data_IF_013355205372
#
_entry.id   IF_013355205372
#
_cell.length_a   1.000
_cell.length_b   1.000
_cell.length_c   1.000
_cell.angle_alpha   90.00
_cell.angle_beta   90.00
_cell.angle_gamma   90.00
#
_symmetry.space_group_name_H-M   'P 1'
#
loop_
_entity.id
_entity.type
_entity.pdbx_description
1 polymer ?
#
# COMPACT_ATOMS: atom_id res chain seq x y z
N UNK A 1 4.37 2.59 15.59
CA UNK A 1 4.83 2.03 13.93
C UNK A 1 4.59 3.06 12.99
N UNK A 2 5.94 3.47 12.56
CA UNK A 2 6.17 5.00 11.69
C UNK A 2 5.05 4.77 10.63
N UNK A 3 4.05 5.73 10.22
CA UNK A 3 3.43 5.76 8.68
C UNK A 3 4.26 5.40 7.41
N UNK A 4 4.12 4.52 6.84
CA UNK A 4 5.62 4.71 5.69
C UNK A 4 4.22 5.33 4.33
N UNK A 5 4.35 6.60 4.32
CA UNK A 5 3.81 6.74 3.33
C UNK A 5 4.39 6.54 1.92
N UNK A 6 3.89 6.08 1.10
CA UNK A 6 4.30 5.37 -0.24
C UNK A 6 4.19 6.81 -0.85
N UNK A 7 5.37 7.36 -1.10
CA UNK A 7 5.19 8.74 -2.09
C UNK A 7 5.14 7.74 -3.53
N UNK A 8 4.28 8.79 -4.39
CA UNK A 8 3.72 8.37 -5.40
C UNK A 8 5.29 8.21 -6.43
N UNK A 9 6.21 9.39 -6.13
CA UNK A 9 7.52 9.64 -6.76
C UNK A 9 8.47 8.00 -6.58
N UNK A 10 7.89 7.84 -5.72
CA UNK A 10 9.16 6.14 -5.45
C UNK A 10 8.82 5.19 -5.90
N UNK A 11 7.56 4.81 -6.30
CA UNK A 11 6.88 3.94 -6.64
C UNK A 11 7.34 3.91 -8.05
N UNK A 12 7.10 5.24 -8.73
CA UNK A 12 7.73 5.06 -10.56
C UNK A 12 9.41 5.58 -10.39
N UNK A 13 9.77 5.56 -9.51
CA UNK A 13 11.72 5.42 -9.04
C UNK A 13 11.75 3.69 -9.23
N UNK A 14 10.84 2.90 -8.38
CA UNK A 14 11.25 1.48 -8.24
C UNK A 14 10.37 0.87 -9.54
N UNK A 15 9.03 1.70 -10.00
CA UNK A 15 8.91 0.54 -11.64
C UNK A 15 9.99 0.85 -12.70
N UNK A 16 10.50 2.10 -12.77
CA UNK A 16 11.35 2.44 -13.89
C UNK A 16 12.75 1.21 -13.69
N UNK A 17 13.47 1.07 -12.51
CA UNK A 17 14.68 -0.28 -12.31
C UNK A 17 13.98 -1.02 -12.85
N UNK A 18 12.76 -1.40 -12.12
CA UNK A 18 12.58 -2.97 -12.51
C UNK A 18 12.43 -2.99 -14.03
N UNK A 19 11.73 -2.41 -14.81
CA UNK A 19 12.06 -2.14 -16.31
C UNK A 19 12.95 -1.91 -17.07
N UNK A 20 13.93 -1.31 -16.46
CA UNK A 20 14.94 -1.31 -17.12
C UNK A 20 15.80 -2.74 -16.65
N UNK A 21 15.94 -3.98 -15.85
CA UNK A 21 16.23 -4.57 -15.28
C UNK A 21 15.47 -6.19 -16.32
N UNK A 22 14.47 -5.85 -16.28
CA UNK A 22 13.52 -6.51 -17.61
C UNK A 22 12.25 -6.04 -18.04
N UNK A 23 11.92 -5.99 -19.08
CA UNK A 23 10.36 -5.25 -19.90
C UNK A 23 9.46 -5.86 -19.42
N UNK A 24 9.51 -7.61 -19.33
CA UNK A 24 8.18 -8.11 -18.77
C UNK A 24 7.67 -7.04 -17.27
N UNK A 25 8.70 -6.37 -16.57
CA UNK A 25 8.06 -5.87 -15.49
C UNK A 25 7.13 -4.50 -15.83
N UNK A 26 6.65 -4.38 -16.93
CA UNK A 26 5.91 -3.41 -17.03
C UNK A 26 4.30 -4.03 -16.64
N UNK A 27 4.78 -5.74 -16.31
CA UNK A 27 3.32 -6.17 -15.35
C UNK A 27 3.74 -5.90 -14.14
N UNK A 28 2.47 -5.29 -13.69
CA UNK A 28 2.34 -4.75 -12.47
C UNK A 28 2.40 -5.77 -10.90
N UNK A 29 2.12 -7.14 -11.80
CA UNK A 29 1.77 -8.59 -10.72
C UNK A 29 3.39 -8.94 -11.03
N UNK A 30 4.01 -9.35 -12.06
CA UNK A 30 5.37 -9.36 -11.99
C UNK A 30 6.31 -8.75 -11.49
N UNK A 31 6.36 -7.10 -11.61
CA UNK A 31 7.03 -6.54 -10.93
C UNK A 31 7.14 -6.50 -8.98
N UNK A 32 5.61 -6.56 -8.58
CA UNK A 32 5.37 -6.98 -7.17
C UNK A 32 5.92 -8.19 -6.71
N UNK A 33 6.64 -9.39 -7.44
CA UNK A 33 7.26 -10.68 -7.29
C UNK A 33 8.26 -10.68 -7.12
N UNK A 34 8.97 -9.63 -7.86
CA UNK A 34 10.37 -9.16 -7.89
C UNK A 34 10.68 -8.55 -6.54
N UNK A 35 9.97 -7.41 -6.39
CA UNK A 35 10.13 -6.64 -5.19
C UNK A 35 9.97 -7.87 -3.57
N UNK A 36 8.55 -8.63 -3.29
CA UNK A 36 8.54 -9.70 -2.71
C UNK A 36 9.88 -10.34 -2.91
N UNK A 37 10.61 -11.22 -3.66
CA UNK A 37 11.61 -11.48 -3.72
C UNK A 37 13.41 -10.66 -3.10
N UNK A 38 13.22 -9.26 -3.62
CA UNK A 38 14.29 -8.92 -3.11
C UNK A 38 14.21 -8.48 -2.21
N UNK A 39 12.87 -8.15 -1.34
CA UNK A 39 12.64 -7.85 0.40
C UNK A 39 12.67 -9.43 1.03
N UNK A 40 12.77 -10.72 0.41
CA UNK A 40 13.24 -11.87 0.97
C UNK A 40 14.41 -12.16 1.02
N UNK A 41 15.31 -11.74 0.04
CA UNK A 41 16.97 -11.62 0.27
C UNK A 41 17.77 -10.61 1.03
N UNK A 42 17.05 -9.41 1.28
CA UNK A 42 17.58 -8.88 2.06
C UNK A 42 17.32 -9.16 3.71
N UNK A 43 16.60 -9.78 3.86
CA UNK A 43 15.99 -10.29 5.22
C UNK A 43 17.00 -11.53 5.36
N UNK A 44 16.95 -12.61 4.62
CA UNK A 44 17.87 -13.88 4.15
C UNK A 44 19.24 -13.09 4.87
N UNK A 45 19.88 -12.19 4.05
CA UNK A 45 21.25 -11.72 3.89
C UNK A 45 21.58 -11.07 5.20
N UNK A 46 20.71 -10.70 6.11
CA UNK A 46 21.10 -9.94 7.80
C UNK A 46 21.70 -10.18 8.37
N UNK A 47 22.75 -10.06 9.22
CA UNK A 47 23.87 -10.38 10.01
C UNK A 47 22.80 -10.58 11.65
N UNK A 48 21.54 -11.02 11.59
CA UNK A 48 20.77 -11.43 12.65
C UNK A 48 20.99 -12.91 13.22
N UNK A 49 20.28 -13.35 13.99
CA UNK A 49 19.86 -14.86 14.43
C UNK A 49 18.89 -14.72 13.44
N UNK A 50 18.73 -16.18 13.07
CA UNK A 50 17.71 -16.50 12.24
C UNK A 50 16.46 -16.56 12.13
N UNK A 51 16.19 -16.81 14.20
CA UNK A 51 14.78 -16.70 14.65
C UNK A 51 14.46 -15.18 14.06
N UNK A 52 15.04 -14.28 14.82
CA UNK A 52 14.92 -13.04 14.25
C UNK A 52 14.77 -12.23 13.14
N UNK A 53 15.34 -13.06 11.92
CA UNK A 53 15.07 -13.46 10.49
C UNK A 53 13.50 -13.55 10.12
N UNK A 54 13.27 -14.55 10.84
CA UNK A 54 11.71 -15.57 10.30
C UNK A 54 10.46 -14.44 11.08
N UNK A 55 10.87 -13.85 12.59
CA UNK A 55 10.39 -13.12 13.26
C UNK A 55 10.15 -11.97 12.73
N UNK A 56 11.06 -11.20 11.88
CA UNK A 56 10.91 -9.43 10.73
C UNK A 56 10.22 -10.27 9.47
N UNK A 57 10.26 -11.58 9.03
CA UNK A 57 9.95 -11.96 7.55
C UNK A 57 8.57 -11.83 7.82
N UNK A 58 7.76 -12.49 8.94
CA UNK A 58 6.71 -12.49 9.43
C UNK A 58 5.79 -11.32 9.41
N UNK A 59 6.77 -10.16 10.25
CA UNK A 59 6.15 -8.49 10.35
C UNK A 59 6.05 -7.86 9.04
N UNK A 60 6.88 -8.09 7.93
CA UNK A 60 7.10 -7.76 7.06
C UNK A 60 5.68 -8.46 5.70
N UNK A 61 5.48 -9.52 5.86
CA UNK A 61 4.27 -9.35 5.09
C UNK A 61 2.64 -9.18 5.88
N UNK A 62 2.80 -9.23 7.23
CA UNK A 62 1.78 -8.82 7.62
C UNK A 62 1.44 -7.25 7.68
N UNK A 63 2.47 -6.47 7.30
CA UNK A 63 2.37 -5.64 7.01
C UNK A 63 1.75 -4.92 5.46
N UNK A 64 2.94 -5.86 4.92
CA UNK A 64 2.46 -5.97 3.47
C UNK A 64 0.60 -5.90 2.98
N UNK A 65 0.14 -6.89 3.70
CA UNK A 65 -1.50 -7.15 3.90
C UNK A 65 -1.95 -6.13 4.05
N UNK A 66 -1.56 -5.33 5.50
CA UNK A 66 -2.03 -3.87 6.07
C UNK A 66 -2.09 -3.07 4.92
N UNK A 67 -1.25 -2.67 4.22
CA UNK A 67 -0.90 -1.79 3.39
C UNK A 67 -2.07 -2.11 2.64
N UNK A 68 -2.32 -3.43 1.84
CA UNK A 68 -2.85 -3.61 0.66
C UNK A 68 -4.23 -3.68 0.90
N UNK A 69 -4.77 -3.84 2.42
CA UNK A 69 -6.19 -3.81 2.93
C UNK A 69 -6.42 -2.34 2.92
N UNK A 70 -5.51 -1.17 3.33
CA UNK A 70 -5.65 0.37 3.59
C UNK A 70 -5.74 0.97 2.06
N UNK A 71 -5.10 0.48 1.15
CA UNK A 71 -5.01 0.94 -0.43
C UNK A 71 -6.78 0.18 -0.91
N UNK A 72 -7.14 -0.66 -0.84
CA UNK A 72 -8.63 -1.11 -1.13
C UNK A 72 -9.40 -0.33 -0.42
N UNK A 73 -9.35 -0.10 0.59
CA UNK A 73 -10.49 0.74 1.04
C UNK A 73 -10.49 2.23 1.50
N UNK A 74 -9.47 2.79 0.90
CA UNK A 74 -8.99 4.08 0.44
C UNK A 74 -9.94 4.09 -1.33
N UNK A 75 -9.66 3.20 -1.95
CA UNK A 75 -10.19 3.29 -3.22
C UNK A 75 -12.22 2.87 -3.08
N UNK A 76 -12.50 2.03 -1.72
CA UNK A 76 -13.99 1.62 -1.61
C UNK A 76 -14.39 3.53 -1.49
N UNK A 77 -13.90 4.05 -0.37
CA UNK A 77 -14.57 5.49 -0.09
C UNK A 77 -14.50 6.45 -1.19
N UNK A 78 -13.36 6.60 -2.17
CA UNK A 78 -13.68 7.04 -2.97
C UNK A 78 -14.84 7.33 -4.18
N UNK A 79 -15.62 5.73 -4.17
CA UNK A 79 -16.74 5.31 -5.05
C UNK A 79 -17.99 6.60 -4.43
N UNK A 80 -17.73 6.55 -2.93
CA UNK A 80 -19.15 6.92 -2.12
C UNK A 80 -19.47 8.71 -2.28
N UNK A 81 -18.24 9.60 -3.04
CA UNK A 81 -18.26 11.19 -2.76
C UNK A 81 -18.84 11.72 -4.31
N UNK A 82 -20.16 10.84 -4.48
CA UNK A 82 -20.88 11.71 -5.52
C UNK A 82 -21.97 12.48 -4.56
N UNK A 83 -21.92 13.66 -4.49
CA UNK A 83 -22.23 14.68 -4.10
C UNK A 83 -24.21 14.65 -4.22
N UNK A 84 -24.55 13.90 -3.13
CA UNK A 84 -26.34 14.51 -3.38
C UNK A 84 -26.40 15.77 -2.90
N UNK A 85 -26.54 16.80 -3.37
CA UNK A 85 -27.24 17.83 -2.56
C UNK A 85 -28.40 17.37 -1.23
N UNK A 86 -28.50 17.20 0.07
CA UNK A 86 -29.19 16.96 0.65
C UNK A 86 -30.27 18.23 0.56
N UNK A 87 -31.03 18.37 -0.33
CA UNK A 87 -32.47 18.75 -0.20
C UNK A 87 -33.55 17.68 0.68
N UNK A 88 -34.06 18.53 1.56
CA UNK A 88 -35.01 17.92 2.41
C UNK A 88 -34.62 17.36 3.88
N UNK A 89 -34.16 18.02 4.58
CA UNK A 89 -34.96 18.13 6.51
C UNK A 89 -34.00 19.15 6.98
N UNK A 90 -33.84 20.41 7.39
CA UNK A 90 -34.19 21.24 8.70
C UNK A 90 -35.41 22.07 8.61
N UNK A 91 -36.57 21.71 9.02
CA UNK A 91 -37.34 22.81 9.70
C UNK A 91 -37.03 23.77 10.16
N UNK A 92 -37.24 25.20 9.89
CA UNK A 92 -36.48 26.09 10.44
C UNK A 92 -37.30 26.55 12.00
N UNK A 93 -36.81 26.05 13.36
CA UNK A 93 -37.70 26.55 14.43
C UNK A 93 -37.16 27.90 14.82
N UNK A 94 -38.19 28.60 14.50
CA UNK A 94 -38.21 30.12 14.95
C UNK A 94 -38.88 30.29 16.42
N UNK A 95 -38.24 30.55 17.47
CA UNK A 95 -38.81 30.50 18.39
C UNK A 95 -39.30 32.45 18.94
N UNK A 96 -40.93 32.82 19.11
CA UNK A 96 -40.53 34.23 19.05
C UNK A 96 -40.03 34.72 21.18
#
# INVERSE_FOLDING_TARGET
MTEIVLKPELLKGLQKVLVEYEPKNEDPILASQYLSAVVGSIVATAEIPKKDRDDILKQLIEFTQYVYDQQTDTLKQGETSSVKPNEDAYGKWTPE
#
